data_IF_546096888409
#
_entry.id   IF_546096888409
#
_cell.length_a   1.000
_cell.length_b   1.000
_cell.length_c   1.000
_cell.angle_alpha   90.00
_cell.angle_beta   90.00
_cell.angle_gamma   90.00
#
_symmetry.space_group_name_H-M   'P 1'
#
loop_
_entity.id
_entity.type
_entity.pdbx_description
1 polymer ?
#
# COMPACT_ATOMS: atom_id res chain seq x y z
N UNK A 1 -8.32 -12.69 -8.12
CA UNK A 1 -7.53 -11.25 -8.82
C UNK A 1 -8.36 -10.81 -10.01
N UNK A 2 -7.95 -9.67 -10.12
CA UNK A 2 -8.72 -9.12 -11.37
C UNK A 2 -8.01 -9.77 -12.77
N UNK A 3 -9.02 -9.42 -13.21
CA UNK A 3 -8.71 -9.89 -14.76
C UNK A 3 -8.43 -8.18 -15.71
N UNK A 4 -8.52 -8.26 -17.02
CA UNK A 4 -8.17 -7.26 -17.80
C UNK A 4 -9.59 -6.26 -18.17
N UNK A 5 -10.47 -7.20 -18.40
CA UNK A 5 -11.55 -6.52 -18.11
C UNK A 5 -12.31 -5.56 -16.84
N UNK A 6 -11.86 -6.02 -15.80
CA UNK A 6 -11.83 -5.31 -14.87
C UNK A 6 -11.02 -4.23 -14.42
N UNK A 7 -9.89 -4.93 -15.27
CA UNK A 7 -8.53 -3.24 -14.63
C UNK A 7 -9.32 -2.09 -15.77
N UNK A 8 -9.45 -2.40 -16.54
CA UNK A 8 -9.61 -1.57 -17.43
C UNK A 8 -10.97 -0.65 -16.99
N UNK A 9 -11.77 -1.24 -16.58
CA UNK A 9 -12.96 -0.76 -16.02
C UNK A 9 -12.82 0.34 -14.76
N UNK A 10 -11.87 -0.21 -13.77
CA UNK A 10 -11.36 0.70 -12.58
C UNK A 10 -10.58 1.64 -13.55
N UNK A 11 -9.79 1.36 -14.21
CA UNK A 11 -9.24 2.71 -14.95
C UNK A 11 -10.24 3.71 -15.71
N UNK A 12 -11.03 3.48 -16.23
CA UNK A 12 -12.23 3.96 -16.50
C UNK A 12 -12.80 5.10 -15.75
N UNK A 13 -13.24 4.21 -14.89
CA UNK A 13 -13.90 4.66 -13.28
C UNK A 13 -12.87 5.82 -12.43
N UNK A 14 -11.32 6.15 -12.93
CA UNK A 14 -10.73 6.92 -12.42
C UNK A 14 -9.97 6.31 -11.36
N UNK A 15 -9.95 5.81 -11.17
CA UNK A 15 -8.76 4.57 -10.19
C UNK A 15 -7.07 4.62 -10.78
N UNK A 16 -6.85 5.88 -9.73
CA UNK A 16 -5.33 6.31 -9.64
C UNK A 16 -4.09 4.85 -9.31
N UNK A 17 -4.45 4.12 -8.80
CA UNK A 17 -3.64 3.17 -7.69
C UNK A 17 -4.77 1.77 -7.26
N UNK A 18 -3.58 0.64 -7.51
CA UNK A 18 -4.14 -0.75 -7.76
C UNK A 18 -3.05 -1.28 -6.39
N UNK A 19 -3.70 -1.60 -5.49
CA UNK A 19 -2.97 -2.43 -4.76
C UNK A 19 -2.54 -3.77 -4.58
N UNK A 20 -1.58 -4.19 -4.88
CA UNK A 20 -1.52 -5.94 -4.69
C UNK A 20 -0.09 -6.39 -4.24
N UNK A 21 0.01 -7.28 -3.67
CA UNK A 21 1.72 -7.00 -2.36
C UNK A 21 2.44 -8.61 -3.23
N UNK A 22 2.98 -8.44 -3.18
CA UNK A 22 3.51 -10.22 -3.22
C UNK A 22 4.19 -10.54 -1.77
N UNK A 23 3.72 -10.35 -1.11
CA UNK A 23 4.35 -10.50 0.78
C UNK A 23 5.30 -10.67 1.16
N UNK A 24 6.22 -11.90 0.60
CA UNK A 24 7.35 -12.53 0.71
C UNK A 24 7.86 -12.66 -0.57
N UNK A 25 9.27 -13.66 -0.45
CA UNK A 25 9.80 -14.45 -1.36
C UNK A 25 8.90 -15.19 -2.47
N UNK A 26 9.46 -15.90 -3.82
CA UNK A 26 8.61 -16.94 -4.17
C UNK A 26 8.61 -17.55 -4.31
N UNK A 27 10.37 -18.44 -3.21
CA UNK A 27 10.72 -19.51 -2.29
C UNK A 27 9.57 -19.73 -1.21
N UNK A 28 9.35 -18.72 -0.49
CA UNK A 28 8.79 -18.63 1.04
C UNK A 28 7.02 -19.07 1.09
N UNK A 29 6.62 -18.14 -0.54
CA UNK A 29 5.11 -17.84 -0.73
C UNK A 29 4.18 -18.53 0.12
N UNK A 30 4.61 -20.21 -0.62
CA UNK A 30 3.63 -21.42 -0.17
C UNK A 30 3.24 -21.78 1.00
N UNK A 31 4.19 -21.16 1.99
CA UNK A 31 4.25 -21.22 3.51
C UNK A 31 3.49 -20.40 4.08
N UNK A 32 2.84 -19.24 3.51
CA UNK A 32 1.99 -18.32 3.95
C UNK A 32 0.43 -18.15 3.25
N UNK A 33 0.76 -18.39 2.05
CA UNK A 33 -0.49 -18.09 0.79
C UNK A 33 -0.38 -19.36 0.11
N UNK A 34 -1.27 -20.68 -0.17
CA UNK A 34 -1.67 -21.54 -0.60
C UNK A 34 -2.72 -21.44 -1.66
N UNK A 35 -3.42 -21.02 -1.17
CA UNK A 35 -4.89 -20.14 -2.06
C UNK A 35 -4.58 -19.89 -3.49
N UNK A 36 -3.45 -19.47 -3.60
CA UNK A 36 -3.42 -18.29 -4.85
C UNK A 36 -1.43 -18.43 -5.32
N UNK A 37 -1.24 -18.65 -6.66
CA UNK A 37 0.27 -18.92 -6.65
C UNK A 37 1.00 -17.81 -7.09
N UNK A 38 2.45 -17.07 -7.12
CA UNK A 38 3.08 -16.42 -6.99
C UNK A 38 2.88 -15.94 -8.02
N UNK A 39 3.22 -16.78 -9.50
CA UNK A 39 2.83 -16.22 -10.82
C UNK A 39 1.24 -14.95 -11.21
N UNK A 40 0.26 -15.71 -10.52
CA UNK A 40 -0.96 -15.14 -10.49
C UNK A 40 -1.00 -13.85 -9.97
N UNK A 41 -0.12 -13.35 -9.29
CA UNK A 41 0.30 -11.74 -9.01
C UNK A 41 1.00 -10.95 -9.73
N UNK A 42 2.05 -11.49 -10.20
CA UNK A 42 2.65 -10.92 -11.16
C UNK A 42 1.89 -10.49 -12.17
N UNK A 43 1.17 -11.41 -12.93
CA UNK A 43 -0.03 -11.34 -14.12
C UNK A 43 -0.68 -10.53 -13.74
N UNK A 44 -1.01 -10.23 -12.31
CA UNK A 44 -1.99 -9.06 -11.84
C UNK A 44 -1.43 -7.97 -12.06
N UNK A 45 -0.19 -7.70 -11.86
CA UNK A 45 0.57 -6.31 -11.76
C UNK A 45 0.64 -5.88 -13.22
N UNK A 46 0.80 -7.10 -13.79
CA UNK A 46 1.02 -6.48 -15.55
C UNK A 46 -0.51 -6.06 -16.01
N UNK A 47 -1.35 -7.12 -15.67
CA UNK A 47 -2.81 -6.05 -16.24
C UNK A 47 -2.95 -4.85 -15.74
N UNK A 48 -2.65 -4.43 -14.11
CA UNK A 48 -3.23 -3.31 -13.90
C UNK A 48 -2.05 -1.94 -14.64
N UNK A 49 -0.85 -2.52 -14.93
CA UNK A 49 0.09 -1.66 -15.17
C UNK A 49 -0.53 -1.48 -16.86
N UNK A 50 -0.81 -2.41 -17.99
CA UNK A 50 -1.23 -1.97 -18.76
C UNK A 50 -2.87 -1.37 -19.13
N UNK A 51 -3.31 -1.48 -17.96
CA UNK A 51 -5.06 -0.61 -17.73
C UNK A 51 -4.36 0.71 -17.29
N UNK A 52 -3.12 1.41 -17.35
CA UNK A 52 -2.68 2.74 -17.02
C UNK A 52 -2.61 2.59 -15.41
N UNK A 53 -2.95 1.86 -14.29
CA UNK A 53 -2.98 2.38 -13.27
C UNK A 53 -1.91 2.25 -11.91
N UNK A 54 -1.46 3.09 -11.46
CA UNK A 54 -0.49 2.61 -10.73
C UNK A 54 -0.51 1.82 -10.13
N UNK A 55 1.11 1.41 -9.54
CA UNK A 55 0.86 -0.11 -8.70
C UNK A 55 1.24 0.29 -7.90
N UNK A 56 0.85 -0.15 -6.35
CA UNK A 56 1.35 -0.24 -5.38
C UNK A 56 1.27 -1.58 -4.99
N UNK A 57 2.68 -2.44 -4.75
CA UNK A 57 2.69 -3.30 -4.12
C UNK A 57 4.42 -4.02 -3.71
N UNK A 58 4.43 -4.51 -2.37
CA UNK A 58 5.01 -4.78 -1.55
C UNK A 58 5.12 -6.32 -0.73
N UNK A 59 5.04 -5.91 0.86
CA UNK A 59 4.97 -7.32 1.24
C UNK A 59 5.61 -7.08 2.87
N UNK A 60 5.29 -8.17 3.87
CA UNK A 60 5.54 -8.23 4.93
C UNK A 60 6.56 -9.02 5.52
N UNK A 61 7.09 -8.22 6.89
CA UNK A 61 8.10 -8.79 7.03
C UNK A 61 8.12 -9.29 8.64
N UNK A 62 8.62 -9.92 9.03
CA UNK A 62 7.90 -11.32 10.58
C UNK A 62 7.25 -12.70 10.64
N UNK A 63 6.89 -13.02 8.99
CA UNK A 63 6.21 -13.97 8.84
C UNK A 63 6.62 -15.25 9.03
N UNK A 64 7.69 -15.02 9.46
CA UNK A 64 8.83 -16.29 9.64
C UNK A 64 10.10 -16.67 8.32
N UNK A 65 10.29 -15.57 7.71
CA UNK A 65 10.60 -15.69 6.16
C UNK A 65 11.90 -15.04 7.19
N UNK A 66 13.57 -15.47 5.99
CA UNK A 66 14.71 -15.98 6.24
C UNK A 66 15.28 -14.27 5.77
N UNK A 67 16.61 -13.90 5.66
CA UNK A 67 16.96 -12.51 5.61
C UNK A 67 17.00 -12.75 3.80
N UNK A 68 17.56 -13.91 3.21
CA UNK A 68 17.28 -13.82 1.82
C UNK A 68 15.70 -14.03 0.88
N UNK A 69 14.78 -14.28 2.13
CA UNK A 69 13.54 -13.78 1.54
C UNK A 69 12.77 -12.83 1.35
N UNK A 70 13.63 -11.82 2.86
CA UNK A 70 13.48 -10.64 2.29
C UNK A 70 13.93 -9.99 1.29
N UNK A 71 15.08 -9.99 0.89
CA UNK A 71 15.96 -10.11 0.06
C UNK A 71 15.38 -10.12 -1.67
N UNK A 72 15.01 -11.50 -1.29
CA UNK A 72 14.31 -12.20 -2.54
C UNK A 72 12.76 -11.45 -3.00
N UNK A 73 12.37 -10.64 -1.79
CA UNK A 73 11.04 -10.02 -1.84
C UNK A 73 11.38 -8.64 -2.76
N UNK A 74 12.47 -8.00 -2.05
CA UNK A 74 12.98 -6.69 -3.16
C UNK A 74 12.87 -6.70 -4.48
N UNK A 75 14.10 -7.89 -4.38
CA UNK A 75 14.42 -7.91 -6.43
C UNK A 75 13.73 -8.54 -6.79
N UNK A 76 12.66 -8.69 -6.70
CA UNK A 76 11.42 -9.41 -7.42
C UNK A 76 10.70 -8.01 -8.03
N UNK A 77 10.42 -7.19 -7.22
CA UNK A 77 9.85 -5.96 -7.02
C UNK A 77 10.67 -5.03 -7.94
N UNK A 78 11.84 -5.22 -7.57
CA UNK A 78 12.93 -4.07 -8.25
C UNK A 78 12.93 -4.55 -9.63
N UNK A 79 13.04 -6.00 -10.04
CA UNK A 79 13.22 -6.55 -11.61
C UNK A 79 12.11 -6.37 -12.28
N UNK A 80 10.40 -6.03 -11.70
CA UNK A 80 9.91 -6.04 -12.32
C UNK A 80 9.83 -4.67 -14.02
N UNK A 81 9.09 -4.69 -14.99
CA UNK A 81 9.69 -4.03 -16.12
C UNK A 81 9.65 -2.67 -15.62
N UNK A 82 8.55 -2.33 -14.77
CA UNK A 82 8.73 -1.02 -13.97
C UNK A 82 8.34 -0.93 -12.41
N UNK A 83 9.23 -0.87 -11.58
CA UNK A 83 8.99 -0.87 -10.51
C UNK A 83 7.61 -0.26 -9.73
N UNK A 84 7.33 -0.85 -8.58
CA UNK A 84 5.61 -0.17 -8.34
C UNK A 84 5.82 1.60 -7.64
N UNK A 85 5.44 2.02 -8.11
CA UNK A 85 4.85 3.83 -7.87
C UNK A 85 5.36 4.02 -6.29
N UNK A 86 4.32 2.54 -5.35
CA UNK A 86 4.26 2.81 -3.89
C UNK A 86 4.91 1.04 -3.93
N UNK A 87 6.36 1.22 -2.52
CA UNK A 87 6.10 0.16 -2.21
C UNK A 87 5.91 -0.20 -0.60
N UNK A 88 5.07 -0.82 -0.41
CA UNK A 88 4.46 -0.83 1.49
C UNK A 88 5.27 -1.81 1.93
N UNK A 89 6.19 -1.85 2.72
CA UNK A 89 6.77 -2.49 3.88
C UNK A 89 6.18 -2.55 5.13
N UNK A 90 5.50 -4.05 5.25
CA UNK A 90 4.67 -4.01 6.43
C UNK A 90 5.22 -4.86 7.40
N UNK A 91 5.39 -4.55 8.89
CA UNK A 91 5.79 -5.25 10.00
C UNK A 91 4.27 -6.35 10.42
N UNK A 92 4.40 -7.57 10.65
CA UNK A 92 3.60 -8.42 11.21
C UNK A 92 2.73 -8.08 11.61
N UNK A 93 1.44 -7.80 11.46
CA UNK A 93 0.55 -7.73 12.85
C UNK A 93 -0.07 -8.75 13.56
N UNK A 94 0.68 -9.76 14.76
CA UNK A 94 0.40 -10.66 14.76
C UNK A 94 -1.18 -10.66 15.64
N UNK A 95 -1.76 -11.59 15.05
CA UNK A 95 -3.51 -11.26 15.46
C UNK A 95 -3.93 -13.08 15.91
N UNK A 96 -4.53 -13.06 16.83
CA UNK A 96 -4.48 -14.28 17.87
C UNK A 96 -5.99 -14.99 16.82
N UNK A 97 -5.45 -16.23 16.54
CA UNK A 97 -6.58 -16.91 15.58
C UNK A 97 -6.00 -17.11 14.30
N UNK A 98 -4.82 -16.07 13.98
CA UNK A 98 -3.90 -16.68 12.65
C UNK A 98 -2.96 -17.61 13.26
N UNK A 99 -2.31 -18.68 12.40
CA UNK A 99 -1.02 -19.30 12.28
C UNK A 99 0.16 -18.57 12.85
N UNK A 100 0.14 -17.50 12.55
CA UNK A 100 1.52 -16.48 12.92
C UNK A 100 0.88 -15.61 14.18
N UNK A 101 0.24 -15.89 14.55
CA UNK A 101 -0.10 -15.30 16.28
C UNK A 101 1.36 -15.15 17.28
N UNK A 102 2.21 -16.58 17.43
CA UNK A 102 2.71 -16.37 18.16
C UNK A 102 4.24 -16.88 17.63
N UNK A 103 4.51 -15.72 16.71
CA UNK A 103 5.73 -15.82 15.74
C UNK A 103 6.75 -14.80 16.68
N UNK A 104 8.14 -15.16 16.34
CA UNK A 104 9.04 -13.88 17.11
C UNK A 104 8.62 -12.62 16.59
N UNK A 105 9.36 -11.83 17.55
CA UNK A 105 9.22 -10.31 16.79
C UNK A 105 10.50 -9.87 16.06
N UNK A 106 10.22 -9.49 15.41
CA UNK A 106 11.56 -8.71 14.11
C UNK A 106 12.16 -7.43 15.04
N UNK A 107 13.20 -8.08 14.91
CA UNK A 107 14.58 -6.33 15.48
C UNK A 107 13.82 -5.37 14.60
N UNK A 108 14.20 -4.49 15.68
CA UNK A 108 13.91 -3.32 14.86
C UNK A 108 14.62 -2.71 13.73
N UNK A 109 16.44 -3.14 13.85
CA UNK A 109 17.24 -2.89 12.91
C UNK A 109 17.06 -3.78 11.73
N UNK A 110 16.07 -4.52 11.84
CA UNK A 110 16.23 -5.58 10.86
C UNK A 110 15.22 -5.03 9.90
N UNK A 111 14.14 -4.24 10.28
CA UNK A 111 12.91 -4.15 9.75
C UNK A 111 13.54 -2.23 8.86
N UNK A 112 14.57 -1.81 9.70
CA UNK A 112 15.16 -0.18 9.33
C UNK A 112 15.89 -0.77 7.92
N UNK A 113 16.37 -2.37 8.17
CA UNK A 113 17.21 -2.49 6.96
C UNK A 113 16.65 -2.80 5.85
N UNK A 114 15.60 -3.63 5.90
CA UNK A 114 14.44 -3.57 4.83
C UNK A 114 14.07 -2.60 3.94
N UNK A 115 13.35 -1.43 4.78
CA UNK A 115 13.30 0.02 4.18
C UNK A 115 14.54 0.06 3.65
N UNK A 116 15.58 0.53 4.29
CA UNK A 116 16.81 0.72 4.02
C UNK A 116 17.21 0.19 2.16
N UNK A 117 17.34 -1.25 2.27
CA UNK A 117 17.21 -1.83 1.14
C UNK A 117 16.48 -1.40 -0.47
N UNK A 118 15.42 -1.50 0.36
CA UNK A 118 14.05 -0.61 -0.82
C UNK A 118 14.11 0.50 -1.46
N UNK A 119 14.31 1.30 -0.31
CA UNK A 119 14.79 2.74 -1.02
C UNK A 119 15.86 2.82 -1.48
N UNK A 120 16.92 1.77 -2.00
CA UNK A 120 18.37 1.76 -2.34
C UNK A 120 18.16 1.28 -3.85
N UNK A 121 17.03 0.00 -3.89
CA UNK A 121 16.75 -0.56 -4.92
C UNK A 121 15.83 -0.36 -5.88
N UNK A 122 15.21 0.77 -5.24
CA UNK A 122 14.07 1.07 -6.05
C UNK A 122 13.95 2.77 -5.58
N UNK A 123 14.67 3.90 -6.30
CA UNK A 123 14.85 4.80 -5.56
C UNK A 123 13.50 6.21 -5.98
N UNK A 124 12.81 5.63 -7.33
CA UNK A 124 11.90 6.84 -7.84
C UNK A 124 10.66 6.08 -6.83
N UNK A 125 10.21 4.92 -6.28
CA UNK A 125 9.41 4.82 -5.53
C UNK A 125 9.14 5.30 -4.44
N UNK A 126 7.24 5.26 -3.82
CA UNK A 126 7.61 5.56 -2.51
C UNK A 126 7.79 4.23 -1.59
N UNK A 127 8.70 4.49 -0.46
CA UNK A 127 8.76 3.50 0.16
C UNK A 127 7.80 3.70 1.51
N UNK A 128 6.61 2.88 1.30
CA UNK A 128 5.39 3.14 2.21
C UNK A 128 5.93 2.20 3.71
N UNK A 129 5.99 3.24 4.72
CA UNK A 129 5.99 2.54 6.34
C UNK A 129 4.32 2.17 6.42
N UNK A 130 3.80 1.08 6.37
CA UNK A 130 2.57 0.84 6.63
C UNK A 130 1.97 0.18 8.14
N UNK A 131 1.54 -0.93 7.68
CA UNK A 131 1.25 -1.77 8.77
C UNK A 131 1.92 -2.16 9.99
N UNK A 132 1.98 -2.18 11.11
CA UNK A 132 3.46 -2.43 11.82
C UNK A 132 3.53 -1.10 13.25
N UNK A 133 3.24 0.00 12.31
CA UNK A 133 3.75 1.76 13.36
C UNK A 133 2.88 1.53 14.69
N UNK A 134 1.79 1.34 14.76
CA UNK A 134 1.59 1.18 16.44
C UNK A 134 2.47 0.51 17.49
N UNK A 135 2.71 -0.71 16.88
CA UNK A 135 3.81 -1.17 17.31
C UNK A 135 5.37 -0.63 18.12
N UNK A 136 5.94 0.47 16.83
CA UNK A 136 7.05 0.81 16.66
C UNK A 136 7.15 1.93 17.57
N UNK A 137 8.01 1.94 18.16
CA UNK A 137 8.52 3.20 18.75
C UNK A 137 8.55 4.57 17.78
N UNK A 138 8.96 5.57 18.40
CA UNK A 138 9.32 6.82 18.00
C UNK A 138 10.51 6.98 17.16
N UNK A 139 11.82 6.37 17.70
CA UNK A 139 13.13 6.36 17.57
C UNK A 139 12.85 5.32 16.29
N UNK A 140 12.17 4.28 16.27
CA UNK A 140 12.17 3.69 15.26
C UNK A 140 11.37 3.84 14.05
N UNK A 141 10.68 4.72 13.99
CA UNK A 141 9.79 5.85 12.96
C UNK A 141 10.42 6.56 12.58
N UNK A 142 11.52 7.45 13.36
CA UNK A 142 12.33 8.07 12.47
C UNK A 142 13.58 7.63 12.07
N UNK A 143 14.06 6.36 12.29
CA UNK A 143 15.24 6.23 11.45
C UNK A 143 14.61 5.27 10.00
N UNK A 144 13.24 4.83 10.42
CA UNK A 144 12.60 4.30 8.70
C UNK A 144 12.12 5.76 8.46
N UNK A 145 12.41 6.53 8.56
CA UNK A 145 12.16 8.17 7.77
C UNK A 145 13.66 8.51 7.20
N UNK A 146 14.46 8.08 7.88
CA UNK A 146 16.00 8.27 7.87
C UNK A 146 16.12 7.22 6.65
N UNK A 147 15.92 5.87 6.92
CA UNK A 147 16.36 4.76 6.18
C UNK A 147 15.27 5.25 4.55
N UNK A 148 14.51 5.82 4.64
CA UNK A 148 14.03 6.23 3.12
C UNK A 148 12.35 6.06 3.31
N UNK A 149 11.37 5.52 4.10
CA UNK A 149 10.57 5.45 4.30
C UNK A 149 9.78 7.22 3.94
N UNK A 150 8.84 7.35 3.27
CA UNK A 150 8.48 8.46 2.82
C UNK A 150 6.81 8.53 2.53
N UNK A 151 6.04 7.62 3.07
CA UNK A 151 4.98 7.59 2.71
C UNK A 151 4.47 7.09 4.16
N UNK A 152 3.02 7.28 4.44
CA UNK A 152 2.55 6.10 6.02
C UNK A 152 0.72 6.20 5.83
N UNK A 153 0.12 5.28 6.23
CA UNK A 153 -1.04 5.19 6.45
C UNK A 153 -1.33 6.25 7.89
N UNK A 154 -2.32 7.10 7.60
CA UNK A 154 -2.83 8.17 8.54
C UNK A 154 -3.98 8.03 8.70
N UNK A 155 -4.30 8.21 10.25
CA UNK A 155 -5.91 8.14 10.75
C UNK A 155 -5.79 6.76 12.06
N UNK A 156 -6.68 6.84 12.31
CA UNK A 156 -6.88 5.68 13.87
C UNK A 156 -6.59 4.00 13.49
N UNK A 157 -7.04 3.75 12.30
CA UNK A 157 -7.15 2.35 12.03
C UNK A 157 -6.49 2.51 10.62
N UNK A 158 -6.27 1.06 10.16
CA UNK A 158 -6.09 0.50 8.75
C UNK A 158 -7.17 -0.72 8.42
N UNK A 159 -7.18 -1.57 7.96
CA UNK A 159 -8.27 -2.52 7.40
C UNK A 159 -8.74 -2.95 8.67
N UNK A 160 -8.32 -3.63 9.97
CA UNK A 160 -8.97 -4.32 10.79
C UNK A 160 -7.71 -4.19 12.35
N UNK A 161 -7.12 -3.06 12.14
CA UNK A 161 -5.83 -3.47 13.39
C UNK A 161 -5.87 -1.82 13.19
N UNK A 162 -5.28 -1.69 14.95
CA UNK A 162 -5.24 -0.33 15.73
C UNK A 162 -3.93 0.31 14.24
N UNK A 163 -4.02 2.22 14.13
CA UNK A 163 -2.98 2.26 13.55
C UNK A 163 -2.57 3.76 14.39
N UNK A 164 -1.46 4.59 14.77
CA UNK A 164 -1.19 5.63 15.51
C UNK A 164 -2.54 6.60 14.76
N UNK A 165 -2.54 6.92 16.06
CA UNK A 165 -3.58 8.53 16.11
C UNK A 165 -2.80 9.68 15.37
N UNK A 166 -3.98 10.35 14.70
CA UNK A 166 -3.75 11.63 13.87
C UNK A 166 -2.95 12.43 14.42
N UNK A 167 -2.82 13.07 15.80
CA UNK A 167 -2.43 13.58 16.69
C UNK A 167 -1.26 13.02 16.59
N UNK A 168 -1.00 12.24 17.08
CA UNK A 168 0.54 11.33 17.57
C UNK A 168 1.55 11.44 16.38
N UNK A 169 1.08 11.29 15.09
CA UNK A 169 1.48 11.55 14.07
C UNK A 169 2.07 13.20 13.24
N UNK A 170 1.12 13.85 13.85
CA UNK A 170 1.37 14.81 13.36
C UNK A 170 2.77 15.24 14.58
N UNK A 171 2.34 15.47 15.71
CA UNK A 171 3.36 15.37 16.96
C UNK A 171 4.93 14.55 16.49
N UNK A 172 4.75 13.66 16.00
CA UNK A 172 6.19 12.78 14.82
C UNK A 172 6.48 13.63 14.03
N UNK A 173 6.20 14.04 13.28
CA UNK A 173 6.24 14.67 12.29
C UNK A 173 6.86 16.41 12.10
N UNK A 174 6.18 17.13 13.10
CA UNK A 174 6.55 18.42 13.91
C UNK A 174 7.85 18.25 14.29
N UNK A 175 8.21 16.83 15.50
CA UNK A 175 9.73 16.61 16.17
C UNK A 175 10.91 16.70 15.16
N UNK A 176 10.50 15.55 13.88
CA UNK A 176 11.01 15.35 12.59
C UNK A 176 11.42 16.43 11.82
N UNK A 177 10.56 17.70 11.84
CA UNK A 177 10.54 18.67 10.51
C UNK A 177 10.03 17.80 9.33
N UNK A 178 9.28 17.42 9.33
CA UNK A 178 8.43 16.42 8.10
C UNK A 178 7.30 16.94 7.82
N UNK A 179 7.44 17.40 6.44
CA UNK A 179 6.19 17.67 5.86
C UNK A 179 4.92 16.99 5.45
N UNK A 180 3.78 16.67 4.73
CA UNK A 180 3.01 16.49 4.26
C UNK A 180 3.36 17.09 2.43
N UNK A 181 3.46 16.11 1.67
CA UNK A 181 3.43 16.14 0.27
C UNK A 181 2.36 17.44 -0.10
N UNK A 182 2.49 18.65 -0.54
CA UNK A 182 1.18 19.17 -1.09
C UNK A 182 1.39 19.15 -2.36
N UNK A 183 -0.15 18.49 -2.49
CA UNK A 183 -0.83 18.15 -3.62
C UNK A 183 -1.91 19.26 -4.23
N UNK A 184 -1.44 19.64 -5.12
CA UNK A 184 -2.37 20.99 -6.25
C UNK A 184 -4.12 20.09 -6.11
N UNK A 185 -4.75 20.12 -5.24
CA UNK A 185 -5.94 19.53 -5.31
C UNK A 185 -6.86 20.60 -5.99
N UNK A 186 -7.89 20.41 -7.29
CA UNK A 186 -8.05 21.64 -8.16
C UNK A 186 -9.79 21.98 -7.32
N UNK A 187 -10.11 21.28 -6.10
CA UNK A 187 -11.26 21.27 -5.60
C UNK A 187 -11.18 20.52 -4.05
N UNK A 188 -11.56 20.96 -3.45
CA UNK A 188 -11.74 20.15 -1.76
C UNK A 188 -13.00 19.12 -1.61
N UNK A 189 -12.91 18.24 -0.99
CA UNK A 189 -13.52 16.84 -0.97
C UNK A 189 -15.44 17.34 -0.95
N UNK A 190 -15.43 18.43 -0.34
CA UNK A 190 -16.92 19.05 -0.11
C UNK A 190 -17.16 19.58 -1.74
N UNK A 191 -16.56 20.11 -2.63
CA UNK A 191 -16.73 20.47 -3.58
C UNK A 191 -17.06 19.55 -4.58
N UNK A 192 -16.10 18.55 -4.64
CA UNK A 192 -16.16 17.23 -5.37
C UNK A 192 -17.43 16.67 -5.04
N UNK A 193 -18.05 16.34 -3.79
CA UNK A 193 -19.22 16.24 -3.22
C UNK A 193 -20.23 16.36 -4.21
N UNK A 194 -20.47 18.08 -4.31
CA UNK A 194 -21.24 18.33 -4.58
C UNK A 194 -21.82 18.69 -6.09
N UNK A 195 -20.15 18.33 -6.64
CA UNK A 195 -20.45 18.95 -8.09
C UNK A 195 -20.79 17.00 -8.68
N UNK A 196 -20.55 15.98 -8.02
CA UNK A 196 -21.15 14.44 -8.18
C UNK A 196 -22.61 14.30 -7.83
N UNK A 197 -23.49 14.69 -6.59
CA UNK A 197 -24.51 15.18 -5.84
C UNK A 197 -25.39 16.06 -7.57
N UNK A 198 -24.96 17.06 -8.20
CA UNK A 198 -25.75 17.19 -8.91
C UNK A 198 -25.59 17.00 -10.27
N UNK A 199 -24.82 16.34 -10.26
CA UNK A 199 -24.03 15.36 -11.74
C UNK A 199 -25.55 14.09 -11.86
N UNK A 200 -25.75 13.71 -10.45
CA UNK A 200 -26.31 12.21 -9.99
C UNK A 200 -27.99 13.00 -9.96
N UNK A 201 -28.00 14.25 -9.84
CA UNK A 201 -29.75 14.58 -9.90
C UNK A 201 -30.04 15.36 -11.38
N UNK A 202 -29.40 15.03 -12.48
CA UNK A 202 -29.76 15.10 -14.10
C UNK A 202 -29.41 14.28 -14.44
N UNK A 203 -30.18 12.78 -14.44
CA UNK A 203 -30.03 11.65 -14.76
C UNK A 203 -30.12 11.52 -16.62
N UNK A 204 -30.89 12.64 -16.72
CA UNK A 204 -31.46 12.31 -18.60
C UNK A 204 -29.82 12.45 -19.46
N UNK A 205 -29.60 11.26 -19.60
CA UNK A 205 -28.88 10.82 -20.62
C UNK A 205 -28.94 9.40 -21.31
N UNK A 206 -28.73 9.46 -22.62
CA UNK A 206 -29.02 8.10 -23.85
C UNK A 206 -28.99 7.35 -23.12
N UNK A 207 -28.64 6.62 -21.61
CA UNK A 207 -28.66 5.54 -21.38
C UNK A 207 -29.38 5.63 -20.02
N UNK A 208 -30.11 6.86 -19.32
CA UNK A 208 -30.55 6.36 -18.39
C UNK A 208 -31.79 7.79 -18.50
N UNK A 209 -32.59 7.40 -18.26
CA UNK A 209 -34.22 8.10 -18.18
C UNK A 209 -34.91 8.37 -17.09
N UNK A 210 -34.84 9.31 -16.26
CA UNK A 210 -35.70 10.10 -14.83
C UNK A 210 -36.81 10.33 -15.30
N UNK A 211 -37.46 9.22 -14.73
CA UNK A 211 -39.52 8.99 -14.65
C UNK A 211 -40.04 9.83 -13.39
N UNK A 212 -39.23 10.71 -12.75
CA UNK A 212 -38.99 11.65 -11.81
C UNK A 212 -39.50 13.08 -12.10
N UNK A 213 -39.36 13.13 -13.42
CA UNK A 213 -39.41 14.28 -14.22
C UNK A 213 -40.45 14.70 -14.56
N UNK A 214 -42.13 14.26 -14.87
CA UNK A 214 -43.27 14.99 -15.02
C UNK A 214 -44.06 15.45 -14.06
#
# INVERSE_FOLDING_TARGET
>A
MLNESQAQRLANAGLDYYNHNLDTSPEFYGNIITTRTYQERLDTLEKVREAGIKVCSGGIVGLGETVTDRAGLLLQLANLPTPPESVPINMLVKVKGTPLADNDDVDAFDFIRTIAVARIMMPTSYVRLSAGREQMNEQTQAMCFMAGANSIFYGCKLLTTPNPAEDKDLQLFRKLGLNPQQTRVLAGDNEQQQRLEQTLMTPDTDDYYNAAAL
#
